data_IF_805346781097
#
_entry.id   IF_805346781097
#
_cell.length_a   1.000
_cell.length_b   1.000
_cell.length_c   1.000
_cell.angle_alpha   90.00
_cell.angle_beta   90.00
_cell.angle_gamma   90.00
#
_symmetry.space_group_name_H-M   'P 1'
#
loop_
_entity.id
_entity.type
_entity.pdbx_description
1 polymer ?
#
# COMPACT_ATOMS: atom_id res chain seq x y z
N UNK A 1 -5.78 -19.68 27.91
CA UNK A 1 -6.75 -19.75 26.32
C UNK A 1 -6.45 -18.40 25.49
N UNK A 2 -5.08 -19.79 24.65
CA UNK A 2 -4.55 -18.97 23.38
C UNK A 2 -4.80 -19.76 21.77
N UNK A 3 -5.89 -20.50 21.86
CA UNK A 3 -6.03 -21.22 20.30
C UNK A 3 -6.03 -20.45 19.38
N UNK A 4 -6.04 -18.93 19.79
CA UNK A 4 -6.55 -18.32 18.12
C UNK A 4 -5.13 -17.54 17.59
N UNK A 5 -3.97 -17.55 18.54
CA UNK A 5 -2.81 -16.86 18.43
C UNK A 5 -2.03 -17.39 16.95
N UNK A 6 -1.83 -18.76 16.66
CA UNK A 6 -1.27 -19.34 15.45
C UNK A 6 -2.42 -18.97 14.16
N UNK A 7 -3.36 -18.91 14.21
CA UNK A 7 -4.12 -19.04 13.42
C UNK A 7 -4.37 -17.07 12.87
N UNK A 8 -4.23 -16.68 13.83
CA UNK A 8 -3.69 -14.54 13.43
C UNK A 8 -2.24 -14.18 12.89
N UNK A 9 -1.26 -15.13 12.99
CA UNK A 9 0.08 -15.32 12.41
C UNK A 9 -0.17 -15.69 11.35
N UNK A 10 -0.52 -16.97 10.84
CA UNK A 10 -0.86 -16.78 9.38
C UNK A 10 -2.00 -16.40 8.85
N UNK A 11 -3.17 -15.56 8.89
CA UNK A 11 -3.99 -14.61 8.42
C UNK A 11 -2.94 -13.42 7.79
N UNK A 12 -2.39 -12.91 8.88
CA UNK A 12 -1.32 -12.20 8.57
C UNK A 12 -0.25 -11.85 7.94
N UNK A 13 0.28 -12.92 7.57
CA UNK A 13 1.23 -13.60 6.68
C UNK A 13 1.02 -13.71 5.74
N UNK A 14 -0.68 -14.58 5.54
CA UNK A 14 -1.03 -14.72 4.07
C UNK A 14 -1.24 -13.80 3.36
N UNK A 15 -2.01 -12.48 3.92
CA UNK A 15 -2.47 -11.46 3.70
C UNK A 15 -1.40 -10.55 3.01
N UNK A 16 -0.22 -10.19 3.79
CA UNK A 16 0.98 -9.73 3.31
C UNK A 16 1.57 -9.94 2.39
N UNK A 17 1.43 -11.52 1.93
CA UNK A 17 2.16 -12.35 0.80
C UNK A 17 1.31 -11.74 -0.59
N UNK A 18 -0.18 -12.14 -0.36
CA UNK A 18 -1.23 -12.04 -0.91
C UNK A 18 -1.06 -10.43 -2.15
N UNK A 19 -1.13 -9.37 -1.10
CA UNK A 19 -1.16 -8.44 -1.58
C UNK A 19 0.29 -7.66 -1.90
N UNK A 20 1.70 -8.54 -1.56
CA UNK A 20 2.79 -8.66 -2.17
C UNK A 20 2.48 -8.69 -4.02
N UNK A 21 1.60 -10.09 -3.68
CA UNK A 21 1.92 -10.86 -5.37
C UNK A 21 0.74 -9.59 -5.99
N UNK A 22 -0.15 -9.05 -5.81
CA UNK A 22 -1.08 -8.17 -6.58
C UNK A 22 0.37 -6.70 -6.75
N UNK A 23 0.89 -6.54 -6.10
CA UNK A 23 2.03 -5.53 -6.28
C UNK A 23 3.27 -5.90 -7.59
N UNK A 24 3.62 -7.14 -7.29
CA UNK A 24 4.62 -7.60 -8.00
C UNK A 24 4.00 -7.80 -9.26
N UNK A 25 2.72 -8.25 -9.21
CA UNK A 25 1.85 -8.62 -10.71
C UNK A 25 1.71 -6.95 -11.79
N UNK A 26 1.18 -6.62 -10.94
CA UNK A 26 1.07 -5.07 -11.17
C UNK A 26 2.29 -4.51 -11.87
N UNK A 27 3.55 -4.56 -11.11
CA UNK A 27 4.64 -3.84 -11.61
C UNK A 27 4.95 -4.56 -12.91
N UNK A 28 5.41 -5.88 -12.99
CA UNK A 28 5.41 -6.73 -14.04
C UNK A 28 4.53 -6.17 -15.32
N UNK A 29 3.06 -6.52 -15.20
CA UNK A 29 2.00 -5.96 -15.91
C UNK A 29 2.28 -4.74 -16.35
N UNK A 30 3.30 -3.39 -15.92
CA UNK A 30 3.47 -2.54 -16.37
C UNK A 30 4.49 -2.35 -16.99
N UNK A 31 5.46 -3.44 -16.61
CA UNK A 31 6.72 -3.59 -17.75
C UNK A 31 7.02 -4.65 -18.62
N UNK A 32 5.83 -5.50 -18.79
CA UNK A 32 5.92 -6.43 -20.34
C UNK A 32 4.78 -5.91 -21.05
N UNK A 33 3.56 -5.95 -20.10
CA UNK A 33 2.24 -6.31 -21.11
C UNK A 33 1.40 -5.11 -21.44
N UNK A 34 2.24 -3.59 -21.61
CA UNK A 34 1.52 -2.35 -21.99
C UNK A 34 1.96 -2.13 -23.54
N UNK A 35 1.97 -2.87 -24.30
CA UNK A 35 2.20 -2.97 -25.90
C UNK A 35 3.83 -2.66 -26.47
N UNK A 36 4.40 -2.33 -25.78
CA UNK A 36 5.92 -2.48 -25.56
C UNK A 36 6.48 -2.62 -23.98
N UNK A 37 7.74 -3.36 -24.20
CA UNK A 37 8.35 -3.57 -22.83
C UNK A 37 8.55 -1.96 -22.99
N UNK A 38 8.63 -1.41 -21.61
CA UNK A 38 9.07 -0.40 -20.77
C UNK A 38 8.47 1.07 -21.58
N UNK A 39 7.90 0.80 -22.20
CA UNK A 39 6.81 2.34 -22.58
C UNK A 39 5.70 2.27 -21.90
N UNK A 40 4.84 1.48 -20.77
CA UNK A 40 3.97 2.22 -20.05
C UNK A 40 4.18 3.55 -19.17
N UNK A 41 2.94 4.41 -19.36
CA UNK A 41 2.84 5.42 -18.63
C UNK A 41 1.83 5.87 -17.98
N UNK A 42 1.97 6.45 -17.12
CA UNK A 42 0.79 6.94 -16.12
C UNK A 42 0.06 8.12 -16.52
N UNK A 43 0.77 8.87 -17.59
CA UNK A 43 0.41 9.98 -18.62
C UNK A 43 -1.25 9.83 -18.83
N UNK A 44 -1.43 8.78 -19.54
CA UNK A 44 -2.78 9.05 -19.73
C UNK A 44 -4.09 8.66 -18.93
N UNK A 45 -3.65 8.11 -17.42
CA UNK A 45 -4.56 8.07 -16.26
C UNK A 45 -4.40 9.14 -15.75
N UNK A 46 -3.43 9.96 -15.42
CA UNK A 46 -3.42 11.60 -15.09
C UNK A 46 -4.27 12.62 -15.86
N UNK A 47 -4.08 12.59 -16.88
CA UNK A 47 -4.91 13.31 -17.74
C UNK A 47 -6.79 12.74 -17.82
N UNK A 48 -6.86 11.60 -18.10
CA UNK A 48 -8.39 11.07 -18.31
C UNK A 48 -9.10 10.87 -17.14
N UNK A 49 -8.11 10.31 -15.76
CA UNK A 49 -9.29 9.57 -15.01
C UNK A 49 -9.15 10.60 -13.87
N UNK A 50 -8.57 11.66 -14.04
CA UNK A 50 -8.79 12.84 -12.97
C UNK A 50 -10.25 13.42 -13.34
N UNK A 51 -10.25 13.59 -14.62
CA UNK A 51 -11.91 13.94 -14.85
C UNK A 51 -13.25 12.97 -14.17
N UNK A 52 -13.03 12.35 -13.29
CA UNK A 52 -13.97 11.78 -12.87
C UNK A 52 -15.11 11.63 -13.03
N UNK A 53 -16.32 11.83 -13.28
CA UNK A 53 -17.75 11.87 -12.86
C UNK A 53 -18.52 11.05 -11.41
N UNK A 54 -18.30 11.93 -10.24
CA UNK A 54 -18.32 11.45 -9.18
C UNK A 54 -19.97 11.17 -9.05
N UNK A 55 -20.29 9.54 -9.40
CA UNK A 55 -21.74 9.60 -8.95
C UNK A 55 -21.78 9.46 -7.32
N UNK A 56 -22.38 10.47 -6.51
CA UNK A 56 -22.57 10.27 -5.00
C UNK A 56 -23.24 9.19 -5.05
N UNK A 57 -23.54 8.31 -4.06
CA UNK A 57 -24.28 7.46 -3.75
C UNK A 57 -25.67 7.01 -2.84
N UNK A 58 -25.32 8.58 -2.36
CA UNK A 58 -26.63 8.83 -1.22
C UNK A 58 -27.45 10.24 -1.53
N UNK A 59 -27.09 10.69 -3.05
CA UNK A 59 -28.31 11.55 -3.58
C UNK A 59 -29.24 10.49 -4.17
N UNK A 60 -30.40 9.95 -3.79
CA UNK A 60 -31.28 9.15 -4.27
C UNK A 60 -32.53 10.05 -4.90
N UNK A 61 -32.66 10.08 -6.43
CA UNK A 61 -33.72 10.61 -6.78
C UNK A 61 -33.52 11.58 -7.55
N UNK A 62 -31.91 12.22 -7.72
CA UNK A 62 -31.39 13.30 -8.80
C UNK A 62 -31.25 12.36 -10.07
N UNK A 63 -31.71 13.24 -11.17
CA UNK A 63 -31.07 12.28 -12.50
C UNK A 63 -29.82 13.05 -12.93
N UNK A 64 -28.92 13.65 -12.80
CA UNK A 64 -27.53 14.46 -12.41
C UNK A 64 -26.71 13.76 -12.01
N UNK A 65 -25.87 13.43 -11.66
CA UNK A 65 -24.89 12.65 -11.02
C UNK A 65 -23.53 14.14 -10.45
N UNK A 66 -24.24 14.81 -9.59
CA UNK A 66 -23.08 15.93 -8.77
C UNK A 66 -21.69 15.56 -9.38
N UNK A 67 -21.18 15.93 -10.25
CA UNK A 67 -19.54 16.05 -10.82
C UNK A 67 -19.28 16.96 -9.41
N UNK A 68 -18.15 16.37 -8.50
CA UNK A 68 -17.23 16.71 -7.96
C UNK A 68 -16.02 16.52 -7.95
N UNK A 69 -15.76 17.64 -8.77
CA UNK A 69 -14.28 18.17 -9.26
C UNK A 69 -12.72 17.34 -8.31
N UNK A 70 -11.87 16.56 -8.77
CA UNK A 70 -11.13 16.69 -7.99
C UNK A 70 -10.24 17.76 -7.70
N UNK A 71 -10.04 17.87 -6.30
CA UNK A 71 -9.45 19.09 -6.19
C UNK A 71 -8.12 19.12 -6.21
N UNK A 72 -7.54 18.07 -6.35
CA UNK A 72 -5.93 18.31 -7.01
C UNK A 72 -5.64 17.72 -8.80
N UNK A 73 -6.74 17.90 -8.99
CA UNK A 73 -6.89 17.80 -10.88
C UNK A 73 -5.64 18.62 -11.49
N UNK A 74 -5.37 20.01 -10.99
CA UNK A 74 -4.13 20.97 -11.59
C UNK A 74 -3.31 20.68 -11.69
N UNK A 75 -3.04 19.84 -10.32
CA UNK A 75 -1.81 19.12 -10.10
C UNK A 75 -0.96 18.07 -11.00
N UNK A 76 -1.82 17.00 -11.17
CA UNK A 76 -1.89 16.27 -11.86
C UNK A 76 -1.99 16.53 -13.27
N UNK A 77 -2.81 17.52 -13.84
CA UNK A 77 -2.65 17.57 -15.48
C UNK A 77 -1.28 17.86 -15.78
N UNK A 78 -0.63 19.46 -14.55
CA UNK A 78 0.19 19.47 -14.71
C UNK A 78 1.51 18.92 -14.75
N UNK A 79 1.49 18.00 -13.74
CA UNK A 79 2.26 16.85 -13.76
C UNK A 79 2.47 16.15 -15.31
N UNK A 80 1.46 15.22 -15.98
CA UNK A 80 1.23 14.59 -16.96
C UNK A 80 1.56 15.25 -17.96
N UNK A 81 1.96 16.78 -17.91
CA UNK A 81 2.57 17.63 -19.24
C UNK A 81 4.08 17.75 -19.20
N UNK A 82 4.54 17.50 -17.92
CA UNK A 82 5.99 17.54 -18.07
C UNK A 82 6.21 16.18 -18.10
N UNK A 83 7.03 15.87 -19.60
CA UNK A 83 7.82 14.78 -20.08
C UNK A 83 8.88 14.16 -19.05
N UNK A 84 9.96 15.08 -18.46
CA UNK A 84 10.58 15.04 -17.39
C UNK A 84 10.27 14.40 -16.28
N UNK A 85 9.08 14.73 -15.52
CA UNK A 85 8.81 14.50 -14.25
C UNK A 85 7.32 13.30 -14.54
N UNK A 86 7.24 13.07 -15.76
CA UNK A 86 6.71 11.49 -16.00
C UNK A 86 7.41 10.67 -16.25
N UNK A 87 9.22 10.42 -17.04
CA UNK A 87 9.84 9.95 -16.80
C UNK A 87 9.85 8.90 -15.24
N UNK A 88 10.51 10.21 -14.41
CA UNK A 88 10.38 10.07 -13.13
C UNK A 88 9.14 8.92 -12.10
N UNK A 89 8.37 9.45 -12.61
CA UNK A 89 6.76 9.29 -11.84
C UNK A 89 6.51 7.80 -12.02
N UNK A 90 6.66 7.80 -13.93
CA UNK A 90 6.59 5.99 -14.77
C UNK A 90 7.96 5.17 -13.90
N UNK A 91 8.97 5.60 -13.70
CA UNK A 91 9.93 4.72 -13.22
C UNK A 91 9.79 4.21 -11.91
N UNK A 92 9.76 5.65 -10.54
CA UNK A 92 9.04 5.34 -9.33
C UNK A 92 7.51 4.28 -9.14
N UNK A 93 6.48 4.26 -9.95
CA UNK A 93 5.14 3.61 -9.66
C UNK A 93 6.22 2.03 -10.03
N UNK A 94 6.61 1.59 -11.61
CA UNK A 94 6.38 0.74 -11.68
C UNK A 94 8.17 -0.26 -10.44
N UNK A 95 8.83 0.58 -10.23
CA UNK A 95 9.92 0.00 -9.35
C UNK A 95 9.79 -0.04 -7.81
N UNK A 96 8.54 0.83 -7.73
CA UNK A 96 8.32 0.79 -6.63
C UNK A 96 7.52 -0.51 -6.09
N UNK A 97 6.50 -0.54 -7.08
CA UNK A 97 5.33 -1.79 -7.00
C UNK A 97 6.27 -2.84 -6.98
N UNK A 98 7.12 -3.41 -7.91
CA UNK A 98 8.23 -4.24 -7.86
C UNK A 98 8.76 -4.07 -5.74
N UNK A 99 9.33 -3.59 -5.79
CA UNK A 99 9.87 -3.58 -4.17
C UNK A 99 9.09 -3.83 -3.27
N UNK A 100 7.90 -2.71 -3.34
CA UNK A 100 7.29 -2.88 -2.30
C UNK A 100 6.41 -4.77 -2.16
N UNK A 101 6.49 -4.58 -3.28
CA UNK A 101 5.68 -6.36 -3.93
C UNK A 101 6.75 -6.94 -3.05
N UNK A 102 8.03 -7.37 -3.59
CA UNK A 102 8.92 -7.99 -3.18
C UNK A 102 8.77 -8.13 -2.03
N UNK A 103 9.64 -7.01 -1.16
CA UNK A 103 9.76 -6.72 0.49
C UNK A 103 8.77 -7.34 0.66
N UNK A 104 7.04 -7.22 0.47
CA UNK A 104 6.12 -7.76 1.32
C UNK A 104 6.09 -9.40 0.90
N UNK A 105 6.30 -9.95 -0.36
CA UNK A 105 6.46 -11.06 -0.29
C UNK A 105 7.47 -12.48 1.05
N UNK A 106 8.52 -11.61 0.62
CA UNK A 106 9.79 -11.86 1.41
C UNK A 106 9.62 -11.69 2.95
N UNK A 107 8.91 -10.36 3.04
CA UNK A 107 8.74 -9.95 4.72
C UNK A 107 10.23 -9.24 5.23
N UNK A 108 10.60 -8.55 4.89
CA UNK A 108 11.80 -7.81 4.68
C UNK A 108 11.54 -5.92 5.03
N UNK A 109 11.70 -5.60 5.43
CA UNK A 109 11.56 -4.06 5.93
C UNK A 109 10.02 -3.73 5.87
N UNK A 110 9.73 -4.54 6.42
CA UNK A 110 7.76 -4.25 6.10
C UNK A 110 6.82 -3.35 6.26
N UNK A 111 7.74 -2.98 7.29
CA UNK A 111 7.01 -1.86 8.20
C UNK A 111 6.87 -0.75 6.93
N UNK A 112 8.42 -0.71 6.74
CA UNK A 112 8.74 0.68 5.44
C UNK A 112 7.70 0.38 4.25
N UNK A 113 8.10 -1.07 3.58
CA UNK A 113 7.01 -1.09 2.60
C UNK A 113 5.66 -1.40 2.39
N UNK A 114 5.08 -1.10 3.70
CA UNK A 114 3.60 -1.54 4.28
C UNK A 114 3.12 0.60 3.90
N UNK A 115 4.24 1.08 4.24
CA UNK A 115 3.87 2.63 4.22
C UNK A 115 4.07 3.41 3.12
N UNK A 116 5.30 2.93 2.13
CA UNK A 116 5.48 3.25 0.99
C UNK A 116 4.22 2.50 0.10
N UNK A 117 3.79 1.35 0.19
CA UNK A 117 2.75 0.46 -0.51
C UNK A 117 1.61 1.80 -0.30
N UNK A 118 1.30 2.45 0.97
CA UNK A 118 -0.37 3.03 1.55
C UNK A 118 0.00 4.60 1.01
N UNK A 119 1.11 5.03 1.14
CA UNK A 119 1.54 6.29 -0.13
C UNK A 119 1.31 6.39 -1.40
N UNK A 120 1.53 5.21 -2.35
CA UNK A 120 1.50 4.73 -3.45
C UNK A 120 -0.05 4.83 -3.57
N UNK A 121 -0.86 3.92 -3.03
CA UNK A 121 -2.21 3.82 -3.05
C UNK A 121 -2.96 5.12 -2.91
N UNK A 122 -2.14 6.77 -1.50
CA UNK A 122 -3.51 6.85 -1.63
C UNK A 122 -2.73 8.45 -2.62
N UNK A 123 -1.50 7.96 -3.33
CA UNK A 123 -1.57 9.17 -4.56
C UNK A 123 -2.49 8.39 -5.88
N UNK A 124 -2.88 7.44 -5.64
CA UNK A 124 -3.16 7.03 -6.95
C UNK A 124 -5.23 7.16 -6.61
N UNK A 125 -5.63 6.71 -5.84
CA UNK A 125 -6.27 8.08 -4.84
C UNK A 125 -6.37 9.11 -5.25
N UNK A 126 -5.79 9.88 -4.48
CA UNK A 126 -5.95 11.09 -5.48
C UNK A 126 -5.59 11.62 -6.64
N UNK A 127 -5.19 10.54 -7.09
CA UNK A 127 -5.07 10.90 -8.93
C UNK A 127 -6.43 10.61 -9.65
N UNK A 128 -7.04 9.57 -9.16
CA UNK A 128 -8.10 8.94 -9.72
C UNK A 128 -9.27 9.57 -9.44
N UNK A 129 -9.33 9.84 -8.17
CA UNK A 129 -10.69 10.47 -7.63
C UNK A 129 -11.85 9.85 -8.01
N UNK A 130 -11.72 8.61 -7.75
CA UNK A 130 -12.87 7.79 -8.13
C UNK A 130 -13.72 7.43 -6.91
N UNK A 131 -14.75 7.53 -6.90
CA UNK A 131 -16.14 7.33 -5.82
C UNK A 131 -17.44 6.43 -6.12
N UNK A 132 -17.12 5.73 -7.25
CA UNK A 132 -18.22 4.99 -8.54
C UNK A 132 -18.41 3.91 -7.07
N UNK A 133 -18.20 3.55 -6.44
CA UNK A 133 -18.53 2.34 -4.91
C UNK A 133 -19.02 2.86 -3.91
N UNK A 134 -18.41 4.31 -3.96
CA UNK A 134 -18.73 5.36 -2.59
C UNK A 134 -16.93 5.20 -1.91
N UNK A 135 -17.21 5.35 -0.50
CA UNK A 135 -15.56 5.76 -0.22
C UNK A 135 -14.88 4.32 -0.68
N UNK A 136 -15.21 3.62 -0.35
CA UNK A 136 -14.64 2.10 -0.55
C UNK A 136 -13.73 1.85 -1.71
N UNK A 137 -13.11 2.35 -2.12
CA UNK A 137 -12.40 2.09 -3.24
C UNK A 137 -11.14 1.52 -2.90
N UNK A 138 -10.43 0.52 -4.25
CA UNK A 138 -9.91 -0.31 -4.10
C UNK A 138 -8.13 0.13 -3.64
N UNK A 139 -7.97 1.37 -3.97
CA UNK A 139 -6.78 1.97 -3.40
C UNK A 139 -6.93 2.52 -2.49
N UNK A 140 -7.65 3.11 -1.86
CA UNK A 140 -8.37 3.45 -0.39
C UNK A 140 -8.18 2.20 0.81
N UNK A 141 -8.41 1.12 0.32
CA UNK A 141 -9.09 -0.24 0.52
C UNK A 141 -7.44 -0.98 0.37
N UNK A 142 -6.46 -0.97 -0.45
CA UNK A 142 -5.09 -1.25 -0.52
C UNK A 142 -4.39 -0.63 0.58
N UNK A 143 -4.60 0.57 1.04
CA UNK A 143 -4.05 1.93 1.37
C UNK A 143 -4.44 1.56 3.08
N UNK A 144 -5.52 1.22 3.33
CA UNK A 144 -5.43 0.78 4.91
C UNK A 144 -5.67 -0.89 5.12
N UNK A 145 -5.22 -1.52 4.13
CA UNK A 145 -4.39 -2.86 4.49
C UNK A 145 -3.37 -2.60 4.64
N UNK A 146 -2.48 -1.87 3.75
CA UNK A 146 -0.89 -2.17 4.00
C UNK A 146 -0.35 -1.20 5.26
N UNK A 147 -1.23 -0.06 5.69
CA UNK A 147 -0.98 0.24 6.81
C UNK A 147 -1.35 -0.59 7.68
N UNK A 148 -2.08 -1.51 7.93
CA UNK A 148 -2.50 -2.32 9.20
C UNK A 148 -1.36 -3.52 8.86
N UNK A 149 -1.05 -4.20 8.39
CA UNK A 149 0.03 -5.02 8.15
C UNK A 149 1.45 -4.51 8.51
N UNK A 150 2.09 -3.04 8.15
CA UNK A 150 2.83 -2.42 8.68
C UNK A 150 2.86 -2.67 10.27
N UNK A 151 1.74 -1.63 10.68
CA UNK A 151 1.09 -1.63 12.41
C UNK A 151 1.01 -2.96 12.76
N UNK A 152 0.51 -4.11 12.89
CA UNK A 152 0.64 -5.41 12.91
C UNK A 152 2.04 -6.32 13.26
N UNK A 153 3.05 -5.72 12.55
CA UNK A 153 4.46 -6.19 12.44
C UNK A 153 4.75 -7.41 12.02
N UNK A 154 3.62 -7.55 10.45
CA UNK A 154 3.42 -9.01 9.48
C UNK A 154 4.71 -9.10 9.27
N UNK A 155 5.59 -8.95 9.00
CA UNK A 155 6.82 -9.11 8.55
C UNK A 155 7.91 -10.38 9.87
N UNK A 156 7.32 -10.53 11.03
CA UNK A 156 7.68 -10.89 11.96
C UNK A 156 7.07 -12.21 11.84
N UNK A 157 5.88 -12.47 11.34
CA UNK A 157 5.28 -13.88 11.12
C UNK A 157 5.68 -14.33 9.70
N UNK A 158 6.62 -15.21 9.76
CA UNK A 158 6.86 -16.10 8.36
C UNK A 158 7.98 -15.39 7.58
N UNK A 159 8.11 -14.26 8.15
CA UNK A 159 9.17 -13.38 7.18
C UNK A 159 10.54 -13.09 7.73
N UNK A 160 11.57 -12.76 6.67
CA UNK A 160 12.67 -12.41 6.91
C UNK A 160 12.92 -10.96 8.23
N UNK A 161 12.13 -10.77 8.50
CA UNK A 161 12.34 -9.04 9.28
C UNK A 161 12.82 -9.22 10.96
N UNK A 162 11.80 -11.01 11.30
CA UNK A 162 11.97 -11.73 11.98
C UNK A 162 13.37 -12.16 12.36
N UNK A 163 14.06 -12.66 11.23
CA UNK A 163 15.39 -13.38 11.13
C UNK A 163 16.30 -12.61 11.26
N UNK A 164 16.33 -11.31 10.74
CA UNK A 164 17.38 -10.25 10.30
C UNK A 164 17.32 -9.46 11.50
N UNK A 165 16.37 -9.05 11.84
CA UNK A 165 15.90 -8.16 13.25
C UNK A 165 17.30 -7.80 14.08
N UNK A 166 17.74 -9.08 14.87
CA UNK A 166 18.83 -9.04 15.61
C UNK A 166 20.28 -8.20 15.01
N UNK A 167 20.53 -8.54 13.62
CA UNK A 167 21.30 -7.94 12.74
C UNK A 167 21.84 -6.51 12.53
N UNK A 168 20.29 -5.78 13.17
CA UNK A 168 20.05 -4.43 12.60
C UNK A 168 19.76 -3.89 14.11
N UNK A 169 20.51 -2.16 14.24
CA UNK A 169 20.41 -1.52 15.60
C UNK A 169 18.60 -0.96 15.86
N UNK A 170 18.63 -1.11 17.02
CA UNK A 170 16.84 -0.72 17.36
C UNK A 170 16.11 -0.06 16.41
N UNK A 171 17.05 0.90 16.65
CA UNK A 171 15.85 2.34 15.71
C UNK A 171 15.80 2.07 14.33
N UNK A 172 16.70 1.49 13.46
CA UNK A 172 16.35 0.64 11.94
C UNK A 172 14.85 -0.47 12.46
N UNK A 173 14.98 -1.29 13.30
CA UNK A 173 14.53 -2.07 13.65
C UNK A 173 13.07 -1.94 14.16
N UNK A 174 12.76 -0.63 14.43
CA UNK A 174 11.19 0.07 15.25
C UNK A 174 10.82 0.66 13.92
N UNK A 175 11.66 1.39 12.94
CA UNK A 175 11.34 2.36 11.86
C UNK A 175 10.51 1.18 10.58
N UNK A 176 11.73 0.47 10.06
CA UNK A 176 11.50 -0.12 8.90
C UNK A 176 11.38 -1.79 8.83
N UNK A 177 11.58 -2.09 9.95
CA UNK A 177 11.36 -3.65 10.48
C UNK A 177 9.98 -3.80 11.06
N UNK A 178 9.31 -4.79 11.34
CA UNK A 178 8.60 -4.99 12.41
C UNK A 178 8.42 -5.14 13.86
N UNK A 179 9.88 -4.60 13.99
CA UNK A 179 9.87 -4.29 15.59
C UNK A 179 10.27 -5.62 16.38
N UNK A 180 10.67 -5.04 17.79
CA UNK A 180 10.76 -6.09 18.49
C UNK A 180 9.67 -7.17 19.01
N UNK A 181 9.46 -8.21 19.13
CA UNK A 181 8.11 -9.09 19.43
C UNK A 181 8.76 -9.62 20.66
N UNK A 182 9.67 -9.10 21.50
CA UNK A 182 9.62 -9.79 23.12
C UNK A 182 8.32 -8.92 23.40
N UNK A 183 7.74 -9.93 23.92
CA UNK A 183 6.07 -9.24 24.64
C UNK A 183 7.30 -8.59 26.26
N UNK A 184 6.56 -7.61 26.88
CA UNK A 184 7.16 -7.32 27.77
C UNK A 184 7.09 -8.56 28.82
N UNK A 185 8.34 -8.28 29.63
CA UNK A 185 8.59 -9.31 30.95
C UNK A 185 7.30 -9.47 31.54
N UNK A 186 6.61 -10.73 32.18
CA UNK A 186 5.26 -10.45 32.82
C UNK A 186 5.75 -9.81 34.19
N UNK A 187 4.91 -8.96 34.33
CA UNK A 187 5.68 -8.55 35.90
C UNK A 187 5.24 -9.05 36.96
N UNK A 188 6.55 -9.35 37.23
CA UNK A 188 6.11 -9.80 38.64
C UNK A 188 4.94 -9.28 39.53
N UNK A 189 4.03 -10.26 39.48
CA UNK A 189 3.48 -9.37 40.74
C UNK A 189 3.59 -9.85 41.82
N UNK A 190 4.12 -8.89 43.17
CA UNK A 190 5.19 -8.81 43.62
C UNK A 190 3.81 -9.59 45.00
N UNK A 191 4.55 -11.08 44.87
CA UNK A 191 4.04 -11.18 46.20
C UNK A 191 4.17 -10.57 47.77
N UNK A 192 2.85 -9.94 47.38
CA UNK A 192 2.52 -9.79 49.03
C UNK A 192 2.51 -10.70 50.00
N UNK A 193 3.56 -11.06 50.68
CA UNK A 193 3.77 -11.66 52.13
C UNK A 193 2.70 -11.27 53.29
#
# INVERSE_FOLDING_TARGET
>A
MYIYAPLSRFGAALLRVTVGVIFVWAGLDKLFNSGEPGKWTAQSFLKFATNGTLGWPFVIGTPDPKTIYNPTLDFWVSLANNDTAMTVVNTLVVAGELCIGIALIVGIVTRFAGAMGALMMAFFFLAGWSFSNGIVEEHATYAVVLLALAGMGAGNYYGLDRMLGDRFPAWFRNWFMSGDHNPPAPVAVGATS
#
